data_IF_856439445014
#
_entry.id   IF_856439445014
#
_cell.length_a   1.000
_cell.length_b   1.000
_cell.length_c   1.000
_cell.angle_alpha   90.00
_cell.angle_beta   90.00
_cell.angle_gamma   90.00
#
_symmetry.space_group_name_H-M   'P 1'
#
loop_
_entity.id
_entity.type
_entity.pdbx_description
1 polymer ?
#
# COMPACT_ATOMS: atom_id res chain seq x y z
N UNK A 1 7.78 -17.60 13.61
CA UNK A 1 7.03 -18.40 12.30
C UNK A 1 7.11 -17.04 11.54
N UNK A 2 7.99 -17.05 10.03
CA UNK A 2 7.76 -16.02 9.10
C UNK A 2 5.68 -15.98 8.56
N UNK A 3 5.00 -14.29 9.08
CA UNK A 3 4.18 -14.72 8.53
C UNK A 3 3.76 -12.86 7.67
N UNK A 4 3.29 -13.43 6.50
CA UNK A 4 2.88 -12.52 5.61
C UNK A 4 1.48 -11.64 6.11
N UNK A 5 1.32 -10.05 5.34
CA UNK A 5 0.33 -9.57 5.15
C UNK A 5 0.47 -8.35 3.91
N UNK A 6 -0.60 -8.42 3.52
CA UNK A 6 -1.15 -7.29 2.43
C UNK A 6 -1.85 -6.33 2.26
N UNK A 7 -0.47 -4.77 2.24
CA UNK A 7 -1.62 -3.60 1.94
C UNK A 7 -2.05 -3.14 0.83
N UNK A 8 -2.75 -2.53 0.48
CA UNK A 8 -3.25 -1.56 -0.73
C UNK A 8 -3.77 -0.36 0.01
N UNK A 9 -4.22 0.67 -1.01
CA UNK A 9 -4.56 2.01 -0.81
C UNK A 9 -3.75 3.57 -2.18
N UNK A 10 -4.03 4.22 -2.10
CA UNK A 10 -3.91 5.12 -2.27
C UNK A 10 -3.01 6.14 -2.30
N UNK A 11 -3.09 6.26 -0.89
CA UNK A 11 -2.10 6.53 0.18
C UNK A 11 -0.90 6.09 0.87
N UNK A 12 0.14 6.39 0.21
CA UNK A 12 1.78 5.90 0.80
C UNK A 12 1.82 5.44 2.37
N UNK A 13 1.74 7.33 2.90
CA UNK A 13 1.82 7.72 4.20
C UNK A 13 1.12 7.26 4.75
N UNK A 14 -0.46 6.90 5.15
CA UNK A 14 -1.80 6.24 5.44
C UNK A 14 -1.16 4.72 5.64
N UNK A 15 -0.79 3.88 4.24
CA UNK A 15 -0.31 2.61 4.39
C UNK A 15 0.95 2.09 5.26
N UNK A 16 1.58 3.05 5.37
CA UNK A 16 2.91 2.77 6.21
C UNK A 16 2.58 3.16 8.01
N UNK A 17 1.54 4.50 8.18
CA UNK A 17 1.28 4.34 9.72
C UNK A 17 0.01 3.22 9.78
N UNK A 18 -0.67 2.43 8.59
CA UNK A 18 -1.49 1.37 8.86
C UNK A 18 -0.74 0.43 9.43
N UNK A 19 0.58 -0.05 8.75
CA UNK A 19 1.34 -1.18 8.93
C UNK A 19 2.13 -1.20 10.50
N UNK A 20 2.55 0.35 10.77
CA UNK A 20 3.12 0.09 11.90
C UNK A 20 2.40 0.27 13.12
N UNK A 21 0.93 0.52 12.58
CA UNK A 21 -0.23 0.08 13.99
C UNK A 21 -0.14 -1.63 14.00
N UNK A 22 -0.36 -2.18 12.90
CA UNK A 22 -0.69 -3.53 12.59
C UNK A 22 0.16 -4.47 13.16
N UNK A 23 1.59 -3.72 12.79
CA UNK A 23 2.47 -4.69 12.89
C UNK A 23 3.86 -4.17 13.49
N UNK A 24 4.38 -4.61 14.68
CA UNK A 24 5.39 -4.12 15.33
C UNK A 24 6.75 -4.39 14.47
N UNK A 25 7.41 -2.65 13.87
CA UNK A 25 8.45 -2.66 13.26
C UNK A 25 10.04 -3.66 13.54
N UNK A 26 9.73 -3.53 14.63
CA UNK A 26 11.04 -4.67 14.94
C UNK A 26 11.24 -5.75 14.82
N UNK A 27 9.78 -6.41 14.28
CA UNK A 27 9.49 -7.80 13.89
C UNK A 27 9.28 -8.22 11.97
N UNK A 28 9.47 -6.85 11.33
CA UNK A 28 9.36 -6.46 10.01
C UNK A 28 10.80 -7.55 9.72
N UNK A 29 10.32 -8.18 8.44
CA UNK A 29 11.72 -8.51 7.92
C UNK A 29 11.99 -8.04 6.29
N UNK A 30 10.82 -7.77 5.73
CA UNK A 30 11.30 -6.92 4.59
C UNK A 30 9.62 -6.65 4.39
N UNK A 31 9.56 -5.33 3.23
CA UNK A 31 8.22 -4.92 2.45
C UNK A 31 9.16 -4.54 1.19
N UNK A 32 7.76 -5.25 0.56
CA UNK A 32 8.11 -4.91 -0.92
C UNK A 32 7.06 -3.76 -1.68
N UNK A 33 7.59 -2.55 -2.24
CA UNK A 33 6.25 -1.91 -2.40
C UNK A 33 6.14 -1.53 -4.04
N UNK A 34 5.15 -2.48 -4.34
CA UNK A 34 4.75 -1.87 -5.80
C UNK A 34 3.68 -1.25 -6.19
N UNK A 35 3.91 0.11 -7.56
CA UNK A 35 2.69 0.79 -7.77
C UNK A 35 2.53 1.05 -9.14
N UNK A 36 1.10 0.89 -9.00
CA UNK A 36 0.56 1.09 -10.61
C UNK A 36 -0.71 2.50 -10.42
N UNK A 37 -0.61 2.95 -11.74
CA UNK A 37 -0.70 4.36 -11.86
C UNK A 37 -2.49 3.60 -12.43
N UNK A 38 -3.37 3.87 -12.26
CA UNK A 38 -4.91 3.83 -12.66
C UNK A 38 -5.21 5.27 -13.26
N UNK A 39 -5.76 5.16 -14.58
CA UNK A 39 -6.67 6.01 -14.80
C UNK A 39 -7.95 6.06 -14.74
N UNK A 40 -8.37 6.74 -14.18
CA UNK A 40 -9.74 7.18 -13.42
C UNK A 40 -10.77 8.16 -14.67
N UNK A 41 -11.80 7.67 -14.60
CA UNK A 41 -12.93 8.80 -16.06
C UNK A 41 -13.77 8.98 -15.21
N UNK A 42 -13.80 9.74 -15.40
CA UNK A 42 -15.22 11.01 -14.77
C UNK A 42 -16.19 10.79 -16.29
N UNK A 43 -17.25 11.59 -15.53
CA UNK A 43 -18.28 11.97 -16.52
C UNK A 43 -18.04 12.67 -17.80
N UNK A 44 -16.87 13.57 -17.46
CA UNK A 44 -16.64 14.53 -18.79
C UNK A 44 -14.98 14.11 -18.67
N UNK A 45 -14.59 14.71 -20.28
CA UNK A 45 -13.36 14.66 -20.27
C UNK A 45 -12.35 15.37 -19.42
N UNK A 46 -13.00 16.19 -18.26
CA UNK A 46 -12.14 17.16 -17.16
C UNK A 46 -12.16 16.78 -16.44
N UNK A 47 -13.12 15.94 -16.05
CA UNK A 47 -13.10 15.33 -14.73
C UNK A 47 -12.24 13.79 -14.63
N UNK A 48 -11.45 13.24 -15.95
CA UNK A 48 -9.98 12.30 -15.91
C UNK A 48 -8.83 12.73 -14.87
N UNK A 49 -8.17 11.77 -14.42
CA UNK A 49 -7.41 12.31 -13.50
C UNK A 49 -6.58 10.43 -13.34
N UNK A 50 -5.15 10.81 -13.22
CA UNK A 50 -4.48 9.85 -13.07
C UNK A 50 -4.61 9.42 -11.52
N UNK A 51 -4.49 8.48 -10.72
CA UNK A 51 -4.42 7.95 -9.29
C UNK A 51 -3.67 6.75 -9.38
N UNK A 52 -2.52 7.34 -8.13
CA UNK A 52 -1.63 5.98 -8.07
C UNK A 52 -1.92 4.78 -7.09
N UNK A 53 -2.17 4.01 -7.04
CA UNK A 53 -2.41 3.12 -6.21
C UNK A 53 -1.25 1.94 -5.49
N UNK A 54 -1.04 2.20 -4.46
CA UNK A 54 0.06 1.69 -3.72
C UNK A 54 0.11 0.25 -3.33
N UNK A 55 0.43 -1.13 -3.36
CA UNK A 55 0.73 -1.95 -2.84
C UNK A 55 1.70 -2.15 -2.04
N UNK A 56 1.57 -2.93 -0.78
CA UNK A 56 2.74 -3.44 -0.18
C UNK A 56 2.61 -4.92 0.61
N UNK A 57 3.69 -5.52 0.26
CA UNK A 57 4.22 -7.05 0.78
C UNK A 57 4.52 -7.06 2.23
N UNK A 58 4.04 -6.92 3.23
CA UNK A 58 5.12 -7.46 4.17
C UNK A 58 5.22 -8.15 4.70
N UNK A 59 6.92 -9.05 5.14
CA UNK A 59 7.14 -10.29 5.53
C UNK A 59 7.31 -9.56 7.21
N UNK A 60 6.97 -10.46 7.93
CA UNK A 60 7.39 -10.47 9.51
C UNK A 60 7.56 -11.47 10.63
N UNK A 61 8.01 -11.19 11.37
CA UNK A 61 7.91 -12.54 12.57
C UNK A 61 7.04 -12.21 13.54
N UNK A 62 6.64 -13.24 14.12
CA UNK A 62 5.05 -13.49 14.94
C UNK A 62 6.15 -13.54 16.38
#
# INVERSE_FOLDING_TARGET
MIKYEYFCGNDLTKLLEQVSDEIDETKIININKEEKIEHVSGYDEYDSYNETLYMLDVFYRD
#
